data_IF_209256526651
#
_entry.id   IF_209256526651
#
_cell.length_a   1.000
_cell.length_b   1.000
_cell.length_c   1.000
_cell.angle_alpha   90.00
_cell.angle_beta   90.00
_cell.angle_gamma   90.00
#
_symmetry.space_group_name_H-M   'P 1'
#
loop_
_entity.id
_entity.type
_entity.pdbx_description
1 polymer ?
#
# COMPACT_ATOMS: atom_id res chain seq x y z
N UNK A 1 16.11 -25.47 22.53
CA UNK A 1 15.53 -25.29 21.98
C UNK A 1 14.22 -26.40 20.88
N UNK A 2 15.51 -27.81 20.84
CA UNK A 2 14.01 -29.13 20.69
C UNK A 2 13.04 -29.46 21.08
N UNK A 3 13.21 -28.88 22.87
CA UNK A 3 11.94 -29.52 23.81
C UNK A 3 11.02 -28.35 24.31
N UNK A 4 12.06 -27.05 24.51
CA UNK A 4 10.41 -26.01 25.22
C UNK A 4 10.19 -24.95 24.10
N UNK A 5 9.07 -24.83 24.27
CA UNK A 5 8.27 -24.38 22.79
C UNK A 5 8.25 -22.74 22.65
N UNK A 6 8.85 -22.38 24.00
CA UNK A 6 9.31 -20.86 24.19
C UNK A 6 10.70 -20.40 23.04
N UNK A 7 11.49 -21.23 23.34
CA UNK A 7 12.92 -21.09 22.42
C UNK A 7 12.29 -21.37 20.73
N UNK A 8 11.99 -22.29 20.63
CA UNK A 8 11.67 -22.86 18.81
C UNK A 8 10.79 -21.37 18.59
N UNK A 9 10.24 -20.63 19.05
CA UNK A 9 9.49 -19.42 18.34
C UNK A 9 10.17 -18.37 18.88
N UNK A 10 11.25 -18.10 19.38
CA UNK A 10 12.17 -16.90 19.44
C UNK A 10 13.26 -17.22 18.38
N UNK A 11 13.47 -18.90 18.02
CA UNK A 11 14.57 -19.25 17.05
C UNK A 11 14.23 -18.55 15.83
N UNK A 12 12.89 -18.81 15.86
CA UNK A 12 12.03 -18.84 13.93
C UNK A 12 11.76 -16.49 14.04
N UNK A 13 11.82 -16.35 15.18
CA UNK A 13 11.77 -14.68 14.96
C UNK A 13 12.73 -14.18 14.90
N UNK A 14 14.42 -14.80 15.07
CA UNK A 14 15.24 -14.53 15.06
C UNK A 14 15.57 -14.22 13.99
N UNK A 15 15.54 -15.88 12.86
CA UNK A 15 15.62 -15.75 12.39
C UNK A 15 14.70 -15.24 11.03
N UNK A 16 13.50 -15.06 11.13
CA UNK A 16 12.65 -13.77 10.35
C UNK A 16 12.84 -12.34 10.77
N UNK A 17 13.85 -12.11 11.86
CA UNK A 17 14.13 -10.44 11.85
C UNK A 17 15.64 -10.54 10.82
N UNK A 18 16.74 -11.76 10.97
CA UNK A 18 17.68 -11.46 10.43
C UNK A 18 17.36 -11.36 8.52
N UNK A 19 16.08 -12.01 8.20
CA UNK A 19 15.70 -12.58 6.49
C UNK A 19 15.32 -10.63 6.42
N UNK A 20 14.19 -9.93 7.11
CA UNK A 20 13.82 -8.67 7.10
C UNK A 20 14.67 -7.51 6.80
N UNK A 21 15.56 -8.05 7.84
CA UNK A 21 16.39 -6.73 7.88
C UNK A 21 17.72 -6.70 6.74
N UNK A 22 17.99 -8.05 6.27
CA UNK A 22 18.84 -8.32 5.09
C UNK A 22 17.94 -8.11 3.80
N UNK A 23 16.49 -7.85 3.53
CA UNK A 23 15.92 -7.64 2.70
C UNK A 23 15.72 -6.27 2.29
N UNK A 24 15.56 -5.15 2.87
CA UNK A 24 15.16 -4.27 3.33
C UNK A 24 16.36 -3.21 2.46
N UNK A 25 17.40 -3.38 3.19
CA UNK A 25 18.52 -2.71 2.35
C UNK A 25 19.09 -3.38 0.55
N UNK A 26 18.56 -4.49 0.27
CA UNK A 26 18.80 -5.26 -0.88
C UNK A 26 17.41 -4.26 -1.84
N UNK A 27 16.41 -4.33 -1.28
CA UNK A 27 14.87 -3.47 -2.02
C UNK A 27 15.28 -2.00 -2.21
N UNK A 28 16.65 -1.25 -1.91
CA UNK A 28 17.65 -0.05 -2.33
C UNK A 28 18.13 -0.33 -3.38
N UNK A 29 18.95 -1.37 -3.84
CA UNK A 29 19.18 -1.98 -5.04
C UNK A 29 18.38 -1.81 -6.36
N UNK A 30 18.62 -1.10 -7.44
CA UNK A 30 17.88 -0.49 -8.36
C UNK A 30 17.52 -1.71 -9.54
N UNK A 31 18.74 -2.54 -9.15
CA UNK A 31 18.16 -3.85 -10.32
C UNK A 31 17.21 -5.35 -9.15
N UNK A 32 17.20 -5.31 -8.28
CA UNK A 32 16.30 -6.00 -7.11
C UNK A 32 14.64 -5.01 -7.34
N UNK A 33 14.92 -3.86 -6.98
CA UNK A 33 13.89 -2.91 -6.97
C UNK A 33 12.54 -2.98 -8.04
N UNK A 34 13.87 -3.32 -9.53
CA UNK A 34 12.98 -3.43 -10.68
C UNK A 34 12.46 -4.66 -11.11
N UNK A 35 12.36 -5.65 -10.33
CA UNK A 35 11.35 -6.70 -10.03
C UNK A 35 10.30 -7.03 -8.76
N UNK A 36 11.02 -6.38 -7.66
CA UNK A 36 10.35 -6.64 -6.44
C UNK A 36 8.80 -5.07 -6.32
N UNK A 37 9.22 -4.02 -6.89
CA UNK A 37 8.60 -3.49 -6.67
C UNK A 37 7.35 -3.21 -7.37
N UNK A 38 6.11 -2.72 -6.83
CA UNK A 38 4.65 -3.01 -6.78
C UNK A 38 3.81 -4.63 -7.21
N UNK A 39 5.25 -5.54 -6.74
CA UNK A 39 4.74 -6.82 -7.12
C UNK A 39 4.40 -7.43 -5.38
N UNK A 40 4.30 -8.55 -5.06
CA UNK A 40 3.87 -9.60 -4.41
C UNK A 40 5.20 -9.19 -3.03
N UNK A 41 6.22 -9.11 -3.36
CA UNK A 41 7.91 -9.47 -2.77
C UNK A 41 7.58 -8.65 -1.57
N UNK A 42 7.30 -6.87 -1.84
CA UNK A 42 6.93 -5.99 -0.74
C UNK A 42 6.07 -6.41 0.13
N UNK A 43 4.62 -7.21 -0.12
CA UNK A 43 4.08 -7.58 0.67
C UNK A 43 4.90 -9.33 1.32
N UNK A 44 5.42 -9.95 0.63
CA UNK A 44 6.09 -11.08 1.66
C UNK A 44 6.65 -10.37 2.89
N UNK A 45 8.19 -9.71 2.49
CA UNK A 45 9.02 -9.00 2.98
C UNK A 45 8.04 -8.46 4.07
N UNK A 46 7.20 -7.72 3.88
CA UNK A 46 6.61 -6.82 5.55
C UNK A 46 6.25 -8.06 6.72
N UNK A 47 5.53 -9.12 5.96
CA UNK A 47 4.86 -10.36 6.78
C UNK A 47 5.36 -11.03 7.43
N UNK A 48 7.11 -11.36 6.73
CA UNK A 48 8.20 -11.86 7.29
C UNK A 48 8.75 -11.33 8.83
N UNK A 49 9.11 -9.36 8.41
CA UNK A 49 8.75 -8.65 9.57
C UNK A 49 7.93 -8.99 10.45
N UNK A 50 6.30 -8.79 10.42
CA UNK A 50 5.24 -8.49 11.18
C UNK A 50 4.94 -9.58 12.20
N UNK A 51 4.67 -10.56 10.74
CA UNK A 51 4.22 -12.25 11.28
C UNK A 51 5.04 -12.78 11.78
N UNK A 52 6.47 -13.04 10.73
CA UNK A 52 7.69 -13.90 11.34
C UNK A 52 8.72 -13.47 12.67
N UNK A 53 8.87 -12.63 12.66
CA UNK A 53 9.49 -11.87 13.68
C UNK A 53 8.80 -11.20 14.35
N UNK A 54 8.10 -10.39 14.40
CA UNK A 54 7.22 -9.73 16.10
C UNK A 54 5.90 -10.46 16.55
N UNK A 55 5.27 -11.14 15.51
CA UNK A 55 4.24 -12.35 15.84
C UNK A 55 4.88 -13.00 16.91
N UNK A 56 6.09 -14.09 16.01
CA UNK A 56 6.39 -15.25 16.94
C UNK A 56 7.26 -14.76 18.62
N UNK A 57 8.05 -13.48 18.16
CA UNK A 57 8.71 -13.34 19.13
C UNK A 57 7.44 -12.71 20.55
N UNK A 58 6.09 -12.10 19.90
CA UNK A 58 5.24 -11.92 21.07
C UNK A 58 4.53 -13.03 21.56
N UNK A 59 4.53 -14.10 20.96
CA UNK A 59 4.19 -15.46 21.32
C UNK A 59 5.04 -16.00 22.06
N UNK A 60 6.10 -16.05 21.86
CA UNK A 60 7.09 -16.69 22.62
C UNK A 60 7.17 -15.96 24.08
N UNK A 61 7.01 -14.78 24.27
CA UNK A 61 6.89 -14.35 25.52
C UNK A 61 5.37 -14.20 26.39
N UNK A 62 4.06 -14.41 25.43
CA UNK A 62 3.14 -14.91 26.00
C UNK A 62 3.03 -16.00 26.55
N UNK A 63 3.79 -17.25 25.74
CA UNK A 63 3.89 -18.21 26.74
C UNK A 63 4.49 -18.38 27.73
N UNK A 64 5.63 -17.38 27.80
CA UNK A 64 6.67 -17.38 29.07
C UNK A 64 5.92 -16.69 30.25
N UNK A 65 5.48 -15.50 30.01
CA UNK A 65 5.03 -14.47 31.16
C UNK A 65 3.81 -14.56 31.45
N UNK A 66 2.43 -15.26 31.08
CA UNK A 66 1.23 -15.49 31.50
C UNK A 66 1.46 -16.98 32.44
N UNK A 67 1.73 -18.08 32.20
CA UNK A 67 1.94 -18.78 33.11
C UNK A 67 3.07 -18.82 34.34
N UNK A 68 4.10 -17.58 34.65
CA UNK A 68 4.86 -16.48 35.67
C UNK A 68 3.83 -15.63 36.59
N UNK A 69 3.25 -14.66 35.61
CA UNK A 69 2.09 -14.03 36.01
C UNK A 69 1.36 -14.60 37.36
N UNK A 70 0.39 -15.90 36.83
CA UNK A 70 -0.22 -16.28 37.41
C UNK A 70 0.13 -17.38 38.00
N UNK A 71 1.49 -17.00 38.72
CA UNK A 71 2.09 -18.65 39.42
C UNK A 71 1.61 -20.37 39.00
N UNK A 72 1.78 -20.46 38.02
CA UNK A 72 1.58 -21.62 37.53
C UNK A 72 2.23 -22.15 36.52
N UNK A 73 1.72 -23.94 35.92
CA UNK A 73 2.17 -24.69 34.67
C UNK A 73 1.97 -23.70 33.61
N UNK A 74 2.03 -24.09 32.55
CA UNK A 74 1.75 -24.25 30.91
C UNK A 74 0.43 -24.72 30.79
N UNK A 75 -0.77 -24.71 30.72
CA UNK A 75 -2.20 -25.80 30.65
C UNK A 75 -1.10 -26.99 29.60
N UNK A 76 -1.05 -26.38 28.66
CA UNK A 76 -0.17 -27.66 27.93
C UNK A 76 0.87 -27.65 26.89
N UNK A 77 1.77 -28.22 27.27
CA UNK A 77 3.03 -27.67 26.49
C UNK A 77 2.72 -28.21 24.79
N UNK A 78 1.76 -29.79 24.92
CA UNK A 78 1.91 -30.01 23.52
C UNK A 78 1.00 -28.75 22.64
N UNK A 79 0.06 -28.54 22.96
CA UNK A 79 -0.84 -26.93 22.42
C UNK A 79 -0.24 -25.91 21.78
N UNK A 80 0.64 -25.53 22.97
CA UNK A 80 1.85 -24.60 22.50
C UNK A 80 2.81 -25.24 21.09
N UNK A 81 3.35 -26.78 20.85
CA UNK A 81 4.16 -26.41 20.65
C UNK A 81 3.03 -27.08 18.95
N UNK A 82 2.24 -27.54 18.97
CA UNK A 82 1.00 -27.70 17.72
C UNK A 82 1.25 -25.88 17.03
N UNK A 83 0.66 -24.89 18.12
CA UNK A 83 0.85 -23.43 17.95
C UNK A 83 2.11 -23.34 16.66
N UNK A 84 3.09 -23.66 17.57
CA UNK A 84 4.16 -23.29 17.03
C UNK A 84 4.44 -23.66 15.71
N UNK A 85 4.06 -25.21 15.30
CA UNK A 85 4.04 -26.05 14.23
C UNK A 85 3.21 -25.65 12.84
N UNK A 86 2.24 -25.11 13.52
CA UNK A 86 0.76 -24.37 12.60
C UNK A 86 0.83 -23.03 12.11
N UNK A 87 1.88 -22.45 12.94
CA UNK A 87 2.10 -20.88 13.31
C UNK A 87 3.66 -20.94 12.06
N UNK A 88 4.22 -21.74 12.19
CA UNK A 88 5.22 -21.77 11.19
C UNK A 88 4.95 -22.71 10.04
N UNK A 89 4.43 -23.18 9.55
CA UNK A 89 3.85 -23.34 8.11
C UNK A 89 3.04 -22.29 8.25
N UNK A 90 1.94 -21.60 8.42
CA UNK A 90 1.05 -20.69 8.01
C UNK A 90 2.58 -19.44 7.68
N UNK A 91 3.75 -19.38 8.50
CA UNK A 91 4.28 -18.35 7.63
C UNK A 91 5.10 -18.89 6.21
N UNK A 92 5.76 -19.92 6.55
CA UNK A 92 5.94 -20.65 5.26
C UNK A 92 4.63 -20.62 4.17
N UNK A 93 3.80 -20.80 3.82
CA UNK A 93 2.75 -20.70 3.01
C UNK A 93 2.16 -19.24 2.80
N UNK A 94 2.47 -18.73 3.63
CA UNK A 94 2.43 -17.38 3.45
C UNK A 94 2.78 -16.48 2.39
N UNK A 95 4.71 -16.62 3.25
CA UNK A 95 5.83 -15.93 2.39
C UNK A 95 6.48 -16.21 1.57
N UNK A 96 6.50 -17.61 0.93
CA UNK A 96 6.98 -18.37 -0.09
C UNK A 96 6.40 -18.20 -1.19
N UNK A 97 5.44 -18.62 -1.24
CA UNK A 97 4.66 -18.49 -2.91
C UNK A 97 4.32 -16.70 -3.09
N UNK A 98 4.76 -15.70 -1.83
CA UNK A 98 4.25 -14.40 -2.51
C UNK A 98 5.19 -13.71 -3.09
N UNK A 99 6.93 -14.49 -2.71
CA UNK A 99 8.05 -14.12 -3.03
C UNK A 99 8.51 -14.74 -4.66
N UNK A 100 7.64 -16.12 -4.68
CA UNK A 100 7.17 -16.96 -5.80
C UNK A 100 6.04 -15.95 -7.17
N UNK A 101 5.60 -15.56 -6.27
CA UNK A 101 4.51 -14.46 -7.53
C UNK A 101 5.13 -13.77 -7.64
N UNK A 102 5.92 -12.68 -6.86
CA UNK A 102 6.68 -11.53 -7.26
C UNK A 102 7.55 -11.70 -8.34
N UNK A 103 8.14 -12.87 -8.54
CA UNK A 103 9.46 -13.54 -9.57
C UNK A 103 8.96 -13.96 -10.83
N UNK A 104 7.91 -14.39 -10.53
CA UNK A 104 7.25 -14.84 -11.92
C UNK A 104 6.66 -13.77 -12.94
N UNK A 105 5.31 -13.02 -12.01
CA UNK A 105 4.78 -12.08 -12.59
C UNK A 105 6.04 -10.71 -12.77
N UNK A 106 6.55 -10.49 -12.35
CA UNK A 106 7.77 -9.62 -12.40
C UNK A 106 8.65 -9.54 -13.94
N UNK A 107 9.07 -10.81 -13.49
CA UNK A 107 9.15 -11.59 -15.40
C UNK A 107 8.57 -11.45 -16.61
N UNK A 108 7.41 -12.14 -16.11
CA UNK A 108 6.56 -12.06 -17.13
C UNK A 108 6.29 -10.75 -17.64
N UNK A 109 6.22 -9.31 -16.48
CA UNK A 109 6.05 -8.40 -16.96
C UNK A 109 6.83 -7.63 -18.20
N UNK A 110 7.97 -8.16 -18.31
CA UNK A 110 9.73 -7.66 -18.66
C UNK A 110 9.74 -8.62 -19.96
N UNK A 111 8.98 -9.84 -20.30
CA UNK A 111 9.12 -10.78 -21.16
C UNK A 111 9.00 -10.33 -22.62
N UNK A 112 9.83 -10.32 -23.00
CA UNK A 112 9.97 -9.52 -24.85
C UNK A 112 10.33 -10.86 -25.48
N UNK A 113 9.46 -10.90 -26.89
CA UNK A 113 9.81 -11.94 -28.09
C UNK A 113 11.24 -11.45 -28.49
N UNK A 114 11.69 -12.20 -29.83
CA UNK A 114 12.83 -11.84 -30.19
C UNK A 114 12.48 -11.07 -31.15
N UNK A 115 10.96 -11.05 -31.62
CA UNK A 115 10.65 -9.71 -32.22
C UNK A 115 10.14 -7.99 -31.81
N UNK A 116 10.53 -8.06 -30.36
CA UNK A 116 10.64 -7.12 -29.41
C UNK A 116 9.54 -6.52 -29.06
N UNK A 117 8.48 -7.26 -29.20
CA UNK A 117 7.07 -7.18 -28.48
C UNK A 117 6.97 -7.40 -27.23
N UNK A 118 6.36 -7.73 -26.09
CA UNK A 118 5.67 -7.86 -25.21
C UNK A 118 5.39 -9.62 -25.35
N UNK A 119 6.22 -10.32 -24.68
CA UNK A 119 5.53 -11.51 -24.62
C UNK A 119 3.92 -11.84 -24.02
N UNK A 120 3.92 -11.34 -22.94
CA UNK A 120 2.58 -11.38 -21.94
C UNK A 120 1.95 -10.01 -22.26
N UNK A 121 0.74 -8.98 -23.51
CA UNK A 121 0.85 -7.91 -23.08
C UNK A 121 -0.51 -7.67 -22.71
N UNK A 122 -1.34 -8.96 -22.49
CA UNK A 122 -2.75 -9.01 -21.54
C UNK A 122 -2.04 -9.23 -19.88
N UNK A 123 -2.72 -7.90 -18.88
CA UNK A 123 -1.71 -7.99 -17.78
C UNK A 123 -2.48 -8.93 -17.36
N UNK A 124 -3.92 -9.85 -17.59
CA UNK A 124 -4.62 -10.17 -16.67
C UNK A 124 -4.42 -11.68 -16.86
N UNK A 125 -3.28 -12.19 -18.04
CA UNK A 125 -2.52 -13.40 -17.94
C UNK A 125 -1.49 -13.65 -16.84
N UNK A 126 -0.91 -12.36 -16.42
CA UNK A 126 0.34 -12.69 -15.43
C UNK A 126 -0.64 -12.37 -14.30
N UNK A 127 -1.58 -12.56 -14.01
CA UNK A 127 -2.14 -12.26 -12.68
C UNK A 127 -2.82 -13.79 -12.20
N UNK A 128 -3.59 -14.33 -13.32
CA UNK A 128 -3.93 -15.48 -13.66
C UNK A 128 -3.07 -16.67 -13.18
N UNK A 129 -2.05 -16.57 -13.73
CA UNK A 129 -0.89 -17.19 -13.44
C UNK A 129 -0.23 -17.20 -11.66
N UNK A 130 -0.70 -16.34 -11.28
CA UNK A 130 0.28 -16.32 -9.92
C UNK A 130 -1.15 -16.62 -8.83
N UNK A 131 -2.37 -16.52 -9.12
CA UNK A 131 -3.40 -17.16 -8.86
C UNK A 131 -3.34 -18.05 -7.42
N UNK A 132 -2.58 -19.19 -7.77
CA UNK A 132 -2.46 -20.66 -7.15
C UNK A 132 -1.74 -19.91 -6.12
N UNK A 133 -0.97 -18.71 -5.90
CA UNK A 133 0.25 -18.62 -4.90
C UNK A 133 -0.81 -17.92 -4.17
N UNK A 134 -1.85 -17.02 -4.62
CA UNK A 134 -2.52 -16.19 -3.80
C UNK A 134 -3.78 -17.25 -3.39
N UNK A 135 -3.92 -18.59 -3.39
CA UNK A 135 -4.63 -19.16 -2.86
C UNK A 135 -3.79 -20.44 -1.49
N UNK A 136 -2.43 -20.62 -1.63
CA UNK A 136 -1.35 -20.74 -0.98
C UNK A 136 -1.02 -20.14 0.09
N UNK A 137 -1.17 -18.50 -0.16
CA UNK A 137 -1.43 -17.83 0.71
C UNK A 137 -2.75 -17.32 1.95
N UNK A 138 -3.51 -17.41 1.32
CA UNK A 138 -4.56 -17.45 1.97
C UNK A 138 -4.43 -18.86 2.76
N UNK A 139 -4.48 -19.86 2.88
CA UNK A 139 -4.02 -21.32 3.70
C UNK A 139 -3.82 -20.85 4.81
N UNK A 140 -1.89 -20.48 4.11
CA UNK A 140 -1.27 -19.88 5.13
C UNK A 140 -1.61 -18.97 6.05
N UNK A 141 -2.64 -17.84 5.55
CA UNK A 141 -3.02 -16.79 6.92
C UNK A 141 -4.01 -17.84 7.70
N UNK A 142 -4.80 -18.49 7.07
CA UNK A 142 -5.90 -19.47 7.96
C UNK A 142 -5.13 -20.39 8.69
N UNK A 143 -4.32 -21.15 8.50
CA UNK A 143 -2.99 -21.41 9.67
C UNK A 143 -2.54 -20.61 10.65
N UNK A 144 -1.73 -19.94 9.96
CA UNK A 144 -1.35 -18.51 11.29
C UNK A 144 -2.34 -18.27 12.14
N UNK A 145 -3.76 -17.53 11.51
CA UNK A 145 -4.97 -17.72 12.50
C UNK A 145 -5.20 -18.15 13.32
N UNK A 146 -5.25 -19.88 13.38
CA UNK A 146 -6.10 -20.75 13.40
C UNK A 146 -4.80 -21.15 14.88
N UNK A 147 -3.55 -20.73 14.40
CA UNK A 147 -2.65 -20.87 15.37
C UNK A 147 -2.72 -19.90 16.66
N UNK A 148 -3.11 -18.87 16.17
CA UNK A 148 -3.55 -17.47 17.49
C UNK A 148 -4.31 -17.48 17.90
N UNK A 149 -5.65 -18.70 17.70
CA UNK A 149 -6.58 -19.03 18.23
C UNK A 149 -6.34 -20.04 19.29
N UNK A 150 -5.66 -21.24 18.81
CA UNK A 150 -5.19 -22.20 19.80
C UNK A 150 -4.13 -21.26 20.86
N UNK A 151 -3.52 -20.73 20.55
CA UNK A 151 -2.34 -20.13 21.50
C UNK A 151 -3.39 -19.48 23.08
N UNK A 152 -4.30 -18.80 22.12
CA UNK A 152 -5.47 -17.41 22.95
C UNK A 152 -5.69 -18.82 24.00
N UNK A 153 -6.63 -19.83 23.55
CA UNK A 153 -7.24 -20.70 24.24
C UNK A 153 -5.97 -21.18 25.43
N UNK A 154 -5.14 -21.53 25.13
CA UNK A 154 -4.15 -22.18 25.73
C UNK A 154 -3.78 -21.39 26.96
N UNK A 155 -3.74 -20.27 26.42
CA UNK A 155 -3.30 -18.80 27.51
C UNK A 155 -4.85 -18.70 28.46
N UNK A 156 -5.82 -18.69 27.76
CA UNK A 156 -6.61 -18.73 29.04
C UNK A 156 -6.95 -19.67 29.52
N UNK A 157 -6.93 -21.10 29.35
CA UNK A 157 -6.63 -22.12 30.43
C UNK A 157 -5.42 -22.18 31.60
N UNK A 158 -4.56 -21.49 31.15
CA UNK A 158 -3.43 -21.17 32.22
C UNK A 158 -3.65 -20.33 32.73
N UNK A 159 -4.38 -19.01 32.52
CA UNK A 159 -5.10 -18.35 33.80
C UNK A 159 -6.05 -18.95 34.77
N UNK A 160 -7.33 -19.60 33.92
CA UNK A 160 -7.65 -20.07 34.76
C UNK A 160 -7.79 -21.26 35.72
N UNK A 161 -6.05 -21.74 34.94
CA UNK A 161 -5.91 -22.62 36.22
C UNK A 161 -5.20 -21.94 37.52
N UNK A 162 -4.25 -20.99 37.40
CA UNK A 162 -3.30 -20.02 38.30
C UNK A 162 -4.24 -19.59 38.91
N UNK A 163 -3.77 -18.76 39.77
CA UNK A 163 -3.80 -17.28 40.53
C UNK A 163 -2.65 -16.09 40.16
N UNK A 164 -3.64 -15.01 39.82
CA UNK A 164 -3.17 -13.81 39.58
C UNK A 164 -2.37 -13.40 41.05
N UNK A 165 -0.81 -13.01 40.38
CA UNK A 165 0.21 -12.52 41.22
C UNK A 165 -0.28 -10.79 40.94
N UNK A 166 -0.96 -10.26 41.37
CA UNK A 166 -0.82 -8.75 41.78
C UNK A 166 -0.19 -8.04 41.88
N UNK A 167 0.68 -8.38 42.99
CA UNK A 167 1.59 -7.66 43.97
C UNK A 167 2.92 -9.01 43.93
N UNK A 168 4.08 -8.91 43.55
CA UNK A 168 4.97 -9.22 43.77
C UNK A 168 6.22 -8.16 44.89
N UNK A 169 6.74 -8.63 46.04
CA UNK A 169 8.37 -7.88 46.33
C UNK A 169 9.28 -8.22 45.60
N UNK A 170 9.42 -6.78 44.65
CA UNK A 170 10.93 -6.75 43.59
C UNK A 170 11.91 -6.43 44.37
N UNK A 171 12.90 -6.45 44.72
CA UNK A 171 14.23 -6.38 45.21
C UNK A 171 15.56 -6.25 43.47
N UNK A 172 15.48 -4.91 43.43
CA UNK A 172 16.52 -4.62 42.51
C UNK A 172 18.02 -5.03 43.29
N UNK A 173 19.16 -5.58 42.95
CA UNK A 173 20.16 -6.09 42.69
C UNK A 173 20.85 -4.45 43.45
N UNK A 174 21.40 -4.96 44.51
CA UNK A 174 22.24 -3.98 45.17
C UNK A 174 23.18 -2.93 44.57
N UNK A 175 22.81 -1.94 44.37
CA UNK A 175 23.22 -0.83 43.61
C UNK A 175 24.80 -1.00 43.48
N UNK A 176 25.53 -1.31 42.45
CA UNK A 176 26.92 -1.81 42.02
C UNK A 176 27.79 -0.24 42.57
N UNK A 177 28.68 0.21 42.65
CA UNK A 177 29.75 1.27 43.45
C UNK A 177 29.33 2.09 42.11
N UNK A 178 29.14 3.41 42.13
CA UNK A 178 29.64 3.96 40.90
C UNK A 178 30.72 4.12 40.26
N UNK A 179 31.07 3.03 39.58
CA UNK A 179 32.17 4.05 38.89
C UNK A 179 32.58 5.30 38.08
N UNK A 180 33.47 6.07 39.05
CA UNK A 180 33.84 7.10 38.51
C UNK A 180 34.15 7.66 37.31
N UNK A 181 35.24 6.17 36.48
CA UNK A 181 36.13 6.59 35.55
C UNK A 181 35.25 5.38 34.63
N UNK A 182 34.66 6.00 33.41
CA UNK A 182 33.89 5.36 32.29
C UNK A 182 35.50 4.68 31.28
N UNK A 183 35.11 3.44 31.22
CA UNK A 183 36.05 2.92 30.74
C UNK A 183 35.96 3.06 28.91
N UNK A 184 34.73 3.30 28.98
CA UNK A 184 34.23 3.66 27.47
C UNK A 184 33.54 5.05 27.05
N UNK A 185 33.78 5.71 25.60
CA UNK A 185 33.14 6.44 25.47
C UNK A 185 31.45 6.71 25.15
N UNK A 186 31.08 5.26 24.44
CA UNK A 186 29.55 5.21 24.25
C UNK A 186 29.11 5.15 25.60
N UNK A 187 29.46 4.17 26.89
CA UNK A 187 28.70 4.36 28.23
C UNK A 187 28.06 5.46 28.66
N UNK A 188 28.81 6.86 28.05
CA UNK A 188 28.03 8.49 27.96
C UNK A 188 26.45 8.21 27.66
N UNK A 189 26.31 7.81 26.51
CA UNK A 189 25.03 7.51 25.76
C UNK A 189 24.22 6.86 26.01
N UNK A 190 24.41 5.26 26.97
CA UNK A 190 23.69 4.23 26.94
C UNK A 190 23.09 4.80 28.15
N UNK A 191 23.99 5.11 29.24
CA UNK A 191 23.29 5.35 30.80
C UNK A 191 22.66 6.86 30.90
N UNK A 192 22.89 7.39 29.76
CA UNK A 192 22.03 8.72 29.65
C UNK A 192 20.44 8.90 28.70
N UNK A 193 19.87 8.37 28.77
CA UNK A 193 18.55 7.79 27.89
C UNK A 193 18.06 9.26 27.87
N UNK A 194 18.02 10.46 28.28
CA UNK A 194 17.13 11.67 27.59
C UNK A 194 18.61 11.83 26.75
N UNK A 195 19.84 11.79 26.73
CA UNK A 195 20.42 12.34 25.96
C UNK A 195 20.90 11.68 24.68
N UNK A 196 20.96 10.17 24.85
CA UNK A 196 20.31 9.05 23.49
C UNK A 196 19.00 9.76 23.05
N UNK A 197 17.86 9.68 23.39
CA UNK A 197 17.03 10.14 22.89
C UNK A 197 17.16 11.89 22.07
N UNK A 198 17.24 12.40 22.78
CA UNK A 198 17.64 13.75 22.01
C UNK A 198 18.79 13.36 20.97
N UNK A 199 19.89 12.66 21.12
CA UNK A 199 20.74 12.61 19.66
C UNK A 199 19.82 11.69 18.53
N UNK A 200 18.90 11.10 18.82
CA UNK A 200 18.33 10.05 18.00
C UNK A 200 17.49 10.83 17.70
N UNK A 201 16.63 11.81 18.09
CA UNK A 201 15.75 12.60 17.76
C UNK A 201 16.52 13.77 16.33
N UNK A 202 17.36 14.18 16.82
CA UNK A 202 18.32 15.22 15.70
C UNK A 202 19.03 14.50 14.91
N UNK A 203 18.99 13.25 14.87
CA UNK A 203 19.64 11.97 14.01
C UNK A 203 17.98 12.07 12.67
N UNK A 204 17.00 11.96 13.23
CA UNK A 204 16.16 11.92 12.39
C UNK A 204 16.17 12.54 11.86
N UNK A 205 15.50 13.91 12.31
CA UNK A 205 15.50 15.18 11.97
C UNK A 205 16.42 15.72 10.88
N UNK A 206 17.76 15.14 11.36
CA UNK A 206 18.57 15.98 10.13
C UNK A 206 18.51 15.05 8.63
N UNK A 207 17.95 13.29 8.60
CA UNK A 207 17.88 12.68 7.72
C UNK A 207 16.57 13.05 7.12
N UNK A 208 15.63 13.73 7.89
CA UNK A 208 14.17 14.04 7.44
C UNK A 208 14.51 15.74 6.76
N UNK A 209 15.36 16.60 7.18
CA UNK A 209 15.46 17.78 6.73
C UNK A 209 16.16 17.52 5.43
N UNK A 210 17.21 16.30 5.04
CA UNK A 210 17.67 16.18 4.49
C UNK A 210 17.18 15.40 2.94
N UNK A 211 16.14 15.12 2.96
CA UNK A 211 15.07 14.18 2.04
C UNK A 211 13.94 14.98 1.54
N UNK A 212 12.99 15.81 2.55
CA UNK A 212 11.79 16.46 2.63
C UNK A 212 12.38 18.17 2.51
N UNK A 213 13.58 19.13 2.58
CA UNK A 213 13.55 20.18 2.44
C UNK A 213 14.01 20.55 0.92
N UNK A 214 14.99 19.81 0.43
CA UNK A 214 15.04 19.82 -1.03
C UNK A 214 13.94 19.57 -2.22
N UNK A 215 12.48 18.91 -1.82
CA UNK A 215 11.73 18.89 -2.49
C UNK A 215 10.78 19.41 -2.24
N UNK A 216 10.80 20.64 -0.79
CA UNK A 216 9.85 21.54 -1.02
C UNK A 216 10.23 22.76 -1.61
N UNK A 217 11.64 23.20 -0.96
CA UNK A 217 12.08 24.08 -1.64
C UNK A 217 12.56 24.73 -3.32
N UNK A 218 13.14 23.34 -3.98
CA UNK A 218 13.53 23.31 -5.11
C UNK A 218 12.32 22.99 -6.29
N UNK A 219 11.81 23.90 -6.51
CA UNK A 219 10.69 24.06 -7.42
C UNK A 219 10.85 23.41 -9.07
N UNK A 220 12.54 23.66 -9.21
CA UNK A 220 12.63 22.60 -10.30
C UNK A 220 12.60 21.00 -10.18
N UNK A 221 12.23 20.82 -9.08
CA UNK A 221 12.41 19.16 -8.61
C UNK A 221 10.58 18.74 -9.19
N UNK A 222 9.80 19.74 -9.25
CA UNK A 222 8.66 19.34 -9.35
C UNK A 222 8.32 20.15 -10.47
N UNK A 223 8.65 20.21 -12.33
CA UNK A 223 8.54 20.91 -12.98
C UNK A 223 6.77 20.93 -13.57
N UNK A 224 5.99 22.02 -14.04
CA UNK A 224 4.99 22.02 -13.95
C UNK A 224 4.78 21.77 -15.32
N UNK A 225 4.11 20.76 -15.77
CA UNK A 225 3.36 20.95 -16.65
C UNK A 225 2.44 21.59 -17.66
N UNK A 226 2.64 22.50 -18.38
CA UNK A 226 1.38 23.65 -18.74
C UNK A 226 0.15 23.20 -19.46
N UNK A 227 -0.19 21.95 -19.54
CA UNK A 227 -1.24 21.10 -20.12
C UNK A 227 -1.67 20.88 -19.14
N UNK A 228 -1.49 20.31 -18.28
CA UNK A 228 -1.42 19.84 -16.50
C UNK A 228 -2.72 20.63 -15.84
N UNK A 229 -4.19 20.67 -16.09
CA UNK A 229 -5.10 21.04 -15.75
C UNK A 229 -5.73 20.60 -14.07
N UNK A 230 -6.19 21.52 -13.07
CA UNK A 230 -7.11 20.85 -11.92
C UNK A 230 -8.15 19.84 -12.72
N UNK A 231 -8.82 19.04 -12.07
CA UNK A 231 -9.51 18.36 -12.47
C UNK A 231 -10.97 18.81 -12.14
N UNK A 232 -11.67 19.12 -12.85
CA UNK A 232 -12.84 19.44 -12.98
C UNK A 232 -13.98 18.96 -11.95
N UNK A 233 -14.55 19.70 -11.74
CA UNK A 233 -15.71 18.98 -10.13
C UNK A 233 -16.27 17.62 -10.37
N UNK A 234 -17.24 16.95 -11.60
CA UNK A 234 -17.10 15.59 -11.93
C UNK A 234 -15.85 14.28 -11.93
N UNK A 235 -14.74 14.97 -12.24
CA UNK A 235 -13.46 14.27 -11.82
C UNK A 235 -12.56 14.19 -10.89
N UNK A 236 -13.14 15.44 -10.10
CA UNK A 236 -12.33 15.63 -8.35
C UNK A 236 -13.61 14.61 -7.44
N UNK A 237 -14.74 14.55 -7.77
CA UNK A 237 -15.62 13.74 -7.23
C UNK A 237 -15.27 12.20 -7.58
N UNK A 238 -14.90 11.53 -8.58
CA UNK A 238 -14.70 10.50 -9.52
C UNK A 238 -13.86 9.97 -8.54
N UNK A 239 -12.53 10.96 -8.61
CA UNK A 239 -11.35 10.73 -7.40
C UNK A 239 -11.45 9.89 -6.29
N UNK A 240 -12.46 11.02 -5.86
CA UNK A 240 -12.98 10.82 -4.03
C UNK A 240 -13.63 9.25 -3.94
N UNK A 241 -14.41 8.50 -4.93
CA UNK A 241 -14.71 7.84 -5.29
C UNK A 241 -13.93 6.48 -5.12
N UNK A 242 -12.51 6.85 -6.33
CA UNK A 242 -11.99 5.78 -6.36
C UNK A 242 -10.62 5.62 -4.92
N UNK A 243 -10.81 6.81 -4.16
CA UNK A 243 -10.06 6.45 -3.10
C UNK A 243 -10.66 5.79 -2.26
N UNK A 244 -12.24 6.02 -1.89
CA UNK A 244 -13.23 5.20 -1.18
C UNK A 244 -13.78 3.49 -1.40
N UNK A 245 -13.65 3.41 -2.43
CA UNK A 245 -14.05 2.15 -2.86
C UNK A 245 -12.24 1.45 -3.06
N UNK A 246 -11.11 1.97 -2.34
CA UNK A 246 -9.83 1.81 -2.15
C UNK A 246 -8.85 1.06 -3.78
N UNK A 247 -9.50 1.49 -4.75
CA UNK A 247 -8.81 0.97 -6.41
C UNK A 247 -7.42 1.40 -6.04
N UNK A 248 -7.07 2.04 -5.23
CA UNK A 248 -5.19 2.25 -5.51
C UNK A 248 -4.64 1.14 -4.88
N UNK A 249 -5.73 0.05 -3.89
CA UNK A 249 -4.47 -0.73 -3.41
C UNK A 249 -4.20 -2.08 -4.20
N UNK A 250 -5.19 -2.40 -5.70
CA UNK A 250 -4.98 -2.57 -6.48
C UNK A 250 -4.48 -2.37 -8.09
N UNK A 251 -4.71 -0.56 -8.36
CA UNK A 251 -4.14 -0.50 -9.62
C UNK A 251 -3.31 0.95 -9.13
N UNK A 252 -1.72 0.68 -9.54
CA UNK A 252 -1.04 2.02 -9.22
C UNK A 252 -1.41 3.11 -10.71
N UNK A 253 -1.20 4.67 -10.30
CA UNK A 253 -0.91 5.63 -11.22
C UNK A 253 0.46 5.75 -11.36
N UNK A 254 1.27 5.04 -11.70
CA UNK A 254 2.63 5.60 -12.23
C UNK A 254 3.69 4.30 -12.37
N UNK A 255 3.83 4.82 -14.06
CA UNK A 255 4.77 4.39 -14.88
C UNK A 255 5.96 4.32 -14.77
N UNK A 256 6.57 3.45 -14.87
CA UNK A 256 8.05 3.72 -14.27
C UNK A 256 8.88 3.65 -15.80
N UNK A 257 9.89 4.10 -15.92
CA UNK A 257 10.62 4.60 -16.89
C UNK A 257 11.65 3.36 -17.42
N UNK A 258 11.24 2.27 -17.62
CA UNK A 258 11.51 0.95 -18.32
C UNK A 258 10.62 0.56 -19.28
N UNK A 259 11.44 0.28 -19.98
CA UNK A 259 10.74 -0.74 -21.30
C UNK A 259 9.65 -1.34 -21.54
N UNK A 260 9.49 -2.27 -20.59
CA UNK A 260 8.91 -3.38 -20.54
C UNK A 260 7.47 -2.16 -20.23
N UNK A 261 7.13 -1.38 -19.04
CA UNK A 261 6.18 -0.62 -18.78
C UNK A 261 5.72 0.65 -19.58
N UNK A 262 6.54 1.07 -20.48
CA UNK A 262 6.23 1.91 -21.68
C UNK A 262 6.29 1.43 -22.50
N UNK A 263 6.32 0.00 -23.03
CA UNK A 263 5.39 -0.72 -24.07
C UNK A 263 4.39 -1.19 -23.71
N UNK A 264 3.88 -1.40 -22.43
CA UNK A 264 3.02 -2.04 -21.68
C UNK A 264 1.23 -0.90 -21.64
N UNK A 265 1.86 0.14 -21.13
CA UNK A 265 1.12 1.22 -20.60
C UNK A 265 0.97 2.79 -21.59
N UNK A 266 2.31 2.75 -22.31
CA UNK A 266 2.42 3.73 -22.87
C UNK A 266 3.59 4.99 -21.95
N UNK A 267 3.68 6.07 -22.21
CA UNK A 267 4.82 6.80 -21.96
C UNK A 267 5.16 6.88 -20.68
N UNK A 268 6.02 6.57 -19.37
CA UNK A 268 5.93 6.94 -18.02
C UNK A 268 5.54 8.08 -17.22
N UNK A 269 5.55 7.91 -15.90
CA UNK A 269 5.20 8.79 -15.52
C UNK A 269 6.01 10.22 -14.97
N UNK A 270 5.28 11.38 -15.11
CA UNK A 270 5.88 12.43 -15.17
C UNK A 270 6.12 13.15 -13.62
N UNK A 271 6.76 13.74 -12.63
CA UNK A 271 6.44 14.41 -11.30
C UNK A 271 5.13 15.87 -11.52
N UNK A 272 5.26 15.99 -12.50
CA UNK A 272 4.41 17.26 -13.27
C UNK A 272 3.05 16.96 -13.43
N UNK A 273 2.93 15.75 -13.37
CA UNK A 273 1.54 15.43 -13.66
C UNK A 273 0.67 14.90 -12.23
N UNK A 274 1.33 15.13 -11.32
CA UNK A 274 0.60 14.65 -9.70
C UNK A 274 0.52 15.90 -9.07
N UNK A 275 0.92 17.60 -9.68
CA UNK A 275 1.14 18.44 -8.93
C UNK A 275 -0.22 18.93 -8.46
N UNK A 276 -1.21 18.39 -9.18
CA UNK A 276 -2.58 18.59 -7.92
C UNK A 276 -3.08 17.66 -7.58
N UNK A 277 -2.75 16.48 -7.21
CA UNK A 277 -2.65 15.36 -6.74
C UNK A 277 -3.06 15.28 -4.67
N UNK A 278 -3.74 15.64 -4.45
CA UNK A 278 -3.98 15.69 -3.10
C UNK A 278 -5.27 15.00 -2.36
N UNK A 279 -4.62 13.67 -1.72
CA UNK A 279 -3.13 13.53 -1.42
C UNK A 279 -3.26 12.38 -2.80
N UNK A 280 -1.71 12.25 -3.61
CA UNK A 280 -1.13 11.15 -4.60
C UNK A 280 -1.77 9.83 -4.47
N UNK A 281 -2.26 9.44 -5.59
CA UNK A 281 -2.48 8.22 -6.12
C UNK A 281 -1.93 7.26 -6.62
N UNK A 282 -0.04 7.03 -6.28
CA UNK A 282 0.95 6.05 -7.31
C UNK A 282 0.58 5.16 -6.96
N UNK A 283 0.19 4.29 -5.95
CA UNK A 283 -0.28 2.80 -5.81
C UNK A 283 1.24 2.24 -5.03
N UNK A 284 0.99 1.20 -4.39
CA UNK A 284 1.96 0.42 -4.25
C UNK A 284 2.07 -1.36 -4.25
N UNK A 285 0.94 -1.59 -5.33
CA UNK A 285 1.29 -3.11 -5.92
C UNK A 285 -0.06 -2.59 -7.10
N UNK A 286 0.87 -3.80 -7.60
CA UNK A 286 -0.37 -3.98 -9.19
C UNK A 286 -1.26 -5.73 -8.80
N UNK A 287 -2.11 -5.40 -8.67
CA UNK A 287 -3.10 -6.77 -8.12
C UNK A 287 -3.48 -6.80 -9.87
N UNK A 288 -4.36 -5.44 -9.99
CA UNK A 288 -4.69 -5.27 -11.74
C UNK A 288 -3.65 -4.04 -12.29
N UNK A 289 -3.91 -3.61 -13.34
CA UNK A 289 -3.14 -2.81 -14.36
C UNK A 289 -2.48 -1.61 -13.82
N UNK A 290 -1.88 -1.25 -14.14
CA UNK A 290 -1.57 0.61 -13.94
C UNK A 290 -2.53 1.56 -14.69
N UNK A 291 -3.41 2.55 -14.07
CA UNK A 291 -4.20 2.76 -14.50
C UNK A 291 -4.08 4.46 -15.16
N UNK A 292 -2.71 5.00 -14.74
CA UNK A 292 -2.25 6.38 -15.37
C UNK A 292 -2.14 6.89 -17.11
N UNK A 293 -2.80 5.77 -17.70
CA UNK A 293 -2.97 6.06 -19.26
C UNK A 293 -4.07 5.58 -20.21
N UNK A 294 -4.82 5.43 -18.84
CA UNK A 294 -5.93 4.76 -19.72
C UNK A 294 -7.45 5.99 -20.38
N UNK A 295 -7.52 7.27 -19.98
CA UNK A 295 -7.78 8.35 -20.88
C UNK A 295 -7.93 8.12 -22.11
N UNK A 296 -8.97 7.45 -22.80
CA UNK A 296 -9.31 7.32 -24.06
C UNK A 296 -9.12 6.27 -24.66
N UNK A 297 -8.47 5.25 -23.48
CA UNK A 297 -8.04 3.79 -24.16
C UNK A 297 -9.37 2.99 -24.24
N UNK A 298 -10.11 3.57 -23.41
CA UNK A 298 -11.76 2.26 -23.23
C UNK A 298 -12.82 3.56 -23.65
N UNK A 299 -13.94 3.46 -24.10
CA UNK A 299 -15.25 4.09 -24.19
C UNK A 299 -15.65 3.91 -23.08
N UNK A 300 -16.60 5.16 -22.45
CA UNK A 300 -17.71 4.78 -21.00
C UNK A 300 -17.93 3.76 -20.94
N UNK A 301 -18.92 3.12 -22.02
CA UNK A 301 -19.50 1.79 -21.69
C UNK A 301 -18.85 0.66 -21.72
N UNK A 302 -17.65 0.62 -22.05
CA UNK A 302 -16.66 -0.64 -21.00
C UNK A 302 -16.41 -0.39 -19.84
N UNK A 303 -15.94 1.13 -19.40
CA UNK A 303 -15.77 1.29 -18.05
C UNK A 303 -17.01 1.34 -17.38
N UNK A 304 -18.22 1.45 -17.54
CA UNK A 304 -19.80 1.02 -16.85
C UNK A 304 -19.57 -0.64 -16.69
N UNK A 305 -19.72 -1.01 -17.85
CA UNK A 305 -19.54 -2.55 -17.87
C UNK A 305 -18.50 -3.55 -17.36
N UNK A 306 -17.31 -2.48 -16.78
CA UNK A 306 -16.11 -3.21 -16.37
C UNK A 306 -16.20 -2.74 -14.79
N UNK A 307 -17.12 -1.84 -14.45
CA UNK A 307 -17.38 -1.72 -12.92
C UNK A 307 -18.70 -2.41 -12.38
N UNK A 308 -19.78 -2.58 -13.26
CA UNK A 308 -20.53 -2.86 -13.00
C UNK A 308 -20.17 -5.17 -12.67
N UNK A 309 -19.33 -5.42 -13.70
CA UNK A 309 -18.92 -6.71 -13.88
C UNK A 309 -17.69 -6.90 -14.62
N UNK A 310 -16.08 -6.93 -13.71
CA UNK A 310 -15.22 -7.01 -14.57
C UNK A 310 -14.87 -8.06 -15.42
N UNK A 311 -15.59 -9.34 -15.14
CA UNK A 311 -16.00 -10.55 -16.06
C UNK A 311 -16.55 -10.43 -17.49
N UNK A 312 -17.17 -9.57 -17.86
CA UNK A 312 -17.82 -9.57 -18.78
C UNK A 312 -16.59 -8.63 -20.14
N UNK A 313 -15.81 -7.56 -19.85
CA UNK A 313 -14.91 -7.01 -20.63
C UNK A 313 -13.80 -7.95 -20.42
N UNK A 314 -13.25 -8.41 -18.91
CA UNK A 314 -12.29 -9.57 -18.92
C UNK A 314 -12.27 -10.64 -18.12
N UNK A 315 -12.62 -11.70 -19.07
CA UNK A 315 -12.76 -12.88 -18.36
C UNK A 315 -11.73 -13.89 -17.80
N UNK A 316 -12.04 -13.94 -16.50
CA UNK A 316 -11.54 -14.68 -15.57
C UNK A 316 -10.57 -12.89 -14.40
N UNK A 317 -11.31 -11.95 -14.52
CA UNK A 317 -10.75 -10.98 -13.56
C UNK A 317 -11.32 -11.49 -12.21
N UNK A 318 -10.13 -10.94 -11.41
CA UNK A 318 -10.55 -10.98 -9.92
C UNK A 318 -10.56 -9.87 -9.45
N UNK A 319 -10.75 -8.60 -10.33
CA UNK A 319 -11.46 -6.95 -9.49
C UNK A 319 -12.82 -7.51 -8.85
N UNK A 320 -12.92 -7.09 -8.28
CA UNK A 320 -14.79 -7.00 -7.11
C UNK A 320 -15.42 -6.41 -7.96
N UNK A 321 -16.73 -6.74 -8.21
CA UNK A 321 -17.76 -5.92 -8.85
C UNK A 321 -18.13 -4.51 -7.82
N UNK A 322 -18.26 -2.95 -8.25
CA UNK A 322 -18.95 -2.17 -7.86
C UNK A 322 -20.47 -2.17 -8.22
N UNK A 323 -21.17 -2.94 -8.41
CA UNK A 323 -22.99 -2.42 -8.93
C UNK A 323 -23.25 -1.04 -8.08
N UNK A 324 -22.92 -1.42 -6.80
CA UNK A 324 -23.80 -0.20 -5.76
C UNK A 324 -23.33 1.19 -6.38
N UNK A 325 -21.60 1.70 -7.54
CA UNK A 325 -21.62 3.28 -8.29
C UNK A 325 -23.26 2.97 -9.15
N UNK A 326 -23.87 2.46 -9.83
CA UNK A 326 -24.20 2.36 -10.26
C UNK A 326 -25.61 2.92 -9.88
N UNK A 327 -26.60 2.36 -8.58
CA UNK A 327 -27.07 2.55 -7.53
C UNK A 327 -27.15 3.83 -6.59
N UNK A 328 -26.12 4.54 -6.55
CA UNK A 328 -25.81 5.29 -5.72
C UNK A 328 -25.94 6.94 -6.17
N UNK A 329 -26.68 7.51 -5.64
CA UNK A 329 -26.26 9.16 -6.12
C UNK A 329 -25.44 9.66 -5.31
N UNK A 330 -24.89 11.01 -6.37
CA UNK A 330 -23.70 11.40 -5.65
C UNK A 330 -23.63 12.81 -5.01
N UNK A 331 -23.36 12.72 -3.99
CA UNK A 331 -22.97 13.64 -3.05
C UNK A 331 -22.42 14.90 -3.08
N UNK A 332 -23.06 15.62 -3.57
CA UNK A 332 -22.03 16.87 -4.29
C UNK A 332 -22.52 18.14 -3.11
N UNK A 333 -22.75 17.58 -1.77
CA UNK A 333 -23.01 18.84 -0.45
C UNK A 333 -22.01 19.57 -0.41
N UNK A 334 -20.63 19.11 -0.09
CA UNK A 334 -19.16 20.01 0.34
C UNK A 334 -18.41 20.28 -1.08
N UNK A 335 -18.74 19.79 -2.42
CA UNK A 335 -18.23 19.99 -3.68
C UNK A 335 -17.59 21.55 -3.40
N UNK A 336 -18.12 22.77 -3.27
CA UNK A 336 -17.57 24.15 -3.45
C UNK A 336 -16.63 24.45 -2.22
N UNK A 337 -16.78 23.75 -0.91
CA UNK A 337 -16.29 23.98 -0.10
C UNK A 337 -14.74 22.93 0.06
N UNK A 338 -14.82 21.77 -0.45
CA UNK A 338 -13.66 21.27 -1.72
C UNK A 338 -12.75 21.76 -1.73
N UNK A 339 -13.26 22.18 -2.98
CA UNK A 339 -13.07 22.84 -3.92
C UNK A 339 -12.09 24.33 -3.26
N UNK A 340 -13.00 25.17 -2.20
CA UNK A 340 -11.93 26.15 -1.78
C UNK A 340 -10.97 25.31 -1.08
N UNK A 341 -11.06 24.47 -0.31
CA UNK A 341 -9.79 24.03 0.73
C UNK A 341 -8.69 23.11 0.03
N UNK A 342 -9.18 22.67 -1.52
CA UNK A 342 -7.69 22.14 -2.20
C UNK A 342 -7.08 23.85 -2.54
N UNK A 343 -8.08 24.98 -3.33
CA UNK A 343 -7.32 26.20 -3.77
C UNK A 343 -6.11 26.86 -2.74
N UNK A 344 -6.87 26.93 -1.05
CA UNK A 344 -5.89 26.60 -0.03
C UNK A 344 -4.49 26.13 -0.21
N UNK A 345 -4.72 24.70 -0.59
CA UNK A 345 -3.83 23.86 -0.55
C UNK A 345 -2.72 24.26 -2.00
N UNK A 346 -3.53 25.43 -2.79
CA UNK A 346 -2.36 25.73 -4.03
C UNK A 346 -2.45 24.94 -5.27
N UNK A 347 -4.15 24.91 -5.04
CA UNK A 347 -4.71 24.11 -6.40
C UNK A 347 -5.32 24.72 -7.30
N UNK A 348 -5.09 26.08 -8.94
CA UNK A 348 -5.31 26.99 -8.74
C UNK A 348 -6.90 27.01 -9.82
N UNK A 349 -7.62 26.82 -8.89
CA UNK A 349 -9.36 27.01 -9.20
C UNK A 349 -9.61 28.15 -9.04
N UNK A 350 -10.41 28.68 -10.44
CA UNK A 350 -10.83 30.25 -10.09
C UNK A 350 -12.28 30.50 -9.39
N UNK A 351 -12.57 31.17 -9.29
CA UNK A 351 -13.76 31.97 -8.85
C UNK A 351 -15.55 31.32 -9.59
N UNK A 352 -15.14 31.61 -10.51
CA UNK A 352 -15.79 30.82 -11.52
C UNK A 352 -16.07 29.57 -11.93
N UNK A 353 -14.86 28.50 -11.51
CA UNK A 353 -15.30 27.06 -11.93
C UNK A 353 -15.93 27.01 -9.77
N UNK A 354 -15.49 27.32 -9.20
CA UNK A 354 -16.35 26.70 -7.44
C UNK A 354 -17.49 27.60 -7.86
N UNK A 355 -18.05 28.92 -8.53
CA UNK A 355 -19.38 28.96 -8.17
C UNK A 355 -19.99 28.76 -9.43
N UNK A 356 -19.42 27.66 -10.76
CA UNK A 356 -20.13 27.41 -11.42
C UNK A 356 -20.02 25.53 -10.87
N UNK A 357 -19.09 25.25 -10.41
CA UNK A 357 -18.93 24.24 -9.82
C UNK A 357 -19.81 22.53 -9.93
N UNK A 358 -21.35 23.05 -9.53
CA UNK A 358 -22.53 22.10 -9.49
C UNK A 358 -23.54 22.24 -11.13
N UNK A 359 -22.87 23.12 -11.94
CA UNK A 359 -23.49 23.31 -13.41
C UNK A 359 -22.97 22.87 -14.04
N UNK A 360 -21.25 22.76 -14.14
CA UNK A 360 -20.32 22.36 -15.16
C UNK A 360 -20.13 20.35 -14.92
N UNK A 361 -20.19 20.16 -13.23
CA UNK A 361 -20.46 18.80 -13.02
C UNK A 361 -21.67 18.39 -13.36
N UNK A 362 -22.60 18.82 -13.85
CA UNK A 362 -24.03 18.11 -14.35
C UNK A 362 -23.80 18.30 -15.67
N UNK A 363 -23.55 19.48 -16.47
CA UNK A 363 -23.31 19.15 -17.57
C UNK A 363 -22.17 18.34 -18.20
N UNK A 364 -21.01 18.06 -17.89
CA UNK A 364 -20.12 16.98 -17.61
C UNK A 364 -20.97 15.54 -17.59
N UNK A 365 -21.64 14.88 -16.57
CA UNK A 365 -22.44 14.26 -16.14
C UNK A 365 -23.29 13.61 -17.23
N UNK A 366 -24.18 14.92 -17.78
CA UNK A 366 -25.09 14.56 -18.76
C UNK A 366 -24.36 13.89 -20.23
N UNK A 367 -23.28 14.88 -20.47
CA UNK A 367 -22.65 14.22 -21.75
C UNK A 367 -22.61 12.43 -21.78
N UNK A 368 -21.72 12.56 -20.35
CA UNK A 368 -21.55 10.87 -20.23
C UNK A 368 -22.66 10.35 -19.98
N UNK A 369 -23.64 10.31 -19.46
CA UNK A 369 -25.09 9.46 -19.37
C UNK A 369 -25.47 9.63 -21.14
N UNK A 370 -25.86 10.86 -21.49
CA UNK A 370 -25.90 10.54 -23.53
C UNK A 370 -25.11 9.56 -24.03
N UNK A 371 -23.65 9.78 -23.73
CA UNK A 371 -22.49 8.76 -24.80
C UNK A 371 -23.45 7.38 -24.11
N UNK A 372 -23.26 7.02 -22.81
CA UNK A 372 -23.76 5.69 -22.45
C UNK A 372 -25.41 5.51 -22.52
N UNK A 373 -26.25 6.01 -22.80
CA UNK A 373 -27.56 5.48 -23.35
C UNK A 373 -27.23 5.38 -25.02
N UNK A 374 -26.41 6.55 -25.58
CA UNK A 374 -26.17 6.05 -27.35
C UNK A 374 -25.71 4.65 -27.14
N UNK A 375 -24.66 4.65 -26.08
CA UNK A 375 -24.26 3.09 -26.06
C UNK A 375 -25.34 1.71 -25.56
N UNK A 376 -26.53 1.90 -25.48
CA UNK A 376 -27.70 1.14 -24.70
C UNK A 376 -27.52 0.98 -23.41
N UNK A 377 -26.62 2.04 -22.79
CA UNK A 377 -26.84 1.56 -21.32
C UNK A 377 -27.37 3.10 -20.66
N UNK A 378 -28.66 2.69 -19.95
CA UNK A 378 -29.54 3.72 -19.44
C UNK A 378 -28.82 4.14 -17.69
N UNK A 379 -28.42 4.78 -17.34
CA UNK A 379 -27.93 5.53 -16.00
C UNK A 379 -28.57 6.95 -16.08
N UNK A 380 -28.59 7.43 -15.11
CA UNK A 380 -28.81 8.74 -14.46
C UNK A 380 -27.45 9.21 -14.62
N UNK A 381 -27.45 10.73 -14.57
CA UNK A 381 -26.38 11.41 -14.69
C UNK A 381 -25.86 11.99 -13.55
N UNK A 382 -26.84 11.53 -11.77
CA UNK A 382 -26.46 11.91 -11.12
C UNK A 382 -25.80 10.66 -10.32
N UNK A 383 -25.46 10.08 -10.97
CA UNK A 383 -24.88 8.20 -10.31
C UNK A 383 -23.02 8.34 -9.99
N UNK A 384 -23.05 7.99 -8.69
CA UNK A 384 -21.58 7.67 -8.34
C UNK A 384 -21.32 7.15 -9.96
N UNK A 385 -21.44 6.02 -10.34
CA UNK A 385 -20.34 5.44 -11.55
C UNK A 385 -20.40 6.60 -13.09
N UNK A 386 -20.77 7.47 -13.26
CA UNK A 386 -20.62 8.49 -13.88
C UNK A 386 -19.38 9.37 -13.45
N UNK A 387 -19.32 9.90 -12.13
CA UNK A 387 -18.30 10.53 -11.68
C UNK A 387 -16.84 9.78 -11.90
N UNK A 388 -17.04 8.38 -11.47
CA UNK A 388 -16.20 7.24 -11.83
C UNK A 388 -15.46 7.45 -13.03
N UNK A 389 -16.30 7.11 -14.06
CA UNK A 389 -15.64 7.06 -15.37
C UNK A 389 -14.83 8.65 -15.95
N UNK A 390 -16.07 9.95 -15.27
CA UNK A 390 -15.27 10.85 -15.72
C UNK A 390 -13.94 11.09 -15.41
N UNK A 391 -13.82 10.26 -14.09
CA UNK A 391 -12.03 10.46 -13.59
C UNK A 391 -11.14 9.58 -13.84
N UNK A 392 -11.68 7.97 -14.36
CA UNK A 392 -10.75 7.47 -15.10
C UNK A 392 -10.36 8.05 -16.79
N UNK A 393 -11.63 8.79 -17.46
CA UNK A 393 -11.14 9.31 -18.77
C UNK A 393 -9.92 10.26 -18.67
N UNK A 394 -10.03 11.34 -17.42
CA UNK A 394 -8.94 11.66 -17.11
C UNK A 394 -7.55 11.32 -17.29
N UNK A 395 -7.57 10.20 -16.46
CA UNK A 395 -6.03 9.34 -16.55
C UNK A 395 -4.76 9.69 -17.61
N UNK A 396 -3.94 10.38 -17.62
CA UNK A 396 -2.88 10.77 -18.54
C UNK A 396 -3.16 11.24 -19.94
N UNK A 397 -4.47 12.22 -19.50
CA UNK A 397 -4.77 12.96 -20.97
C UNK A 397 -3.50 13.87 -21.39
N UNK A 398 -3.47 14.73 -20.04
CA UNK A 398 -2.95 16.00 -20.25
C UNK A 398 -1.56 15.66 -21.06
N UNK A 399 -1.02 14.78 -21.13
CA UNK A 399 0.57 14.40 -21.68
C UNK A 399 0.15 14.08 -23.01
N UNK A 400 -1.17 14.06 -23.78
CA UNK A 400 -1.44 14.16 -25.49
C UNK A 400 -1.33 15.45 -26.61
N UNK A 401 -1.96 16.07 -25.31
CA UNK A 401 -1.98 17.64 -26.07
C UNK A 401 -0.46 17.66 -26.60
N UNK A 402 0.19 18.97 -27.09
CA UNK A 402 1.30 19.31 -27.79
C UNK A 402 1.81 19.89 -26.45
N UNK A 403 3.27 19.76 -26.19
CA UNK A 403 3.64 20.52 -24.82
C UNK A 403 3.88 22.30 -25.51
N UNK A 404 2.87 22.93 -24.91
CA UNK A 404 3.20 24.50 -24.78
C UNK A 404 4.26 24.48 -24.00
N UNK A 405 5.06 25.05 -24.13
CA UNK A 405 6.45 25.44 -23.52
C UNK A 405 5.71 26.29 -22.44
N UNK A 406 5.41 26.02 -20.63
CA UNK A 406 5.14 26.85 -19.83
C UNK A 406 5.95 28.40 -20.00
N UNK A 407 5.30 29.22 -20.15
CA UNK A 407 5.66 30.58 -20.17
C UNK A 407 5.79 30.55 -18.47
N UNK A 408 7.61 31.18 -18.29
CA UNK A 408 7.99 31.49 -17.20
C UNK A 408 7.38 32.67 -16.49
N UNK A 409 6.08 32.28 -15.57
CA UNK A 409 6.09 32.72 -14.72
C UNK A 409 7.01 33.52 -13.50
N UNK A 410 7.41 35.03 -14.01
CA UNK A 410 8.39 35.39 -13.46
C UNK A 410 8.92 35.53 -12.64
N UNK A 411 9.98 34.86 -12.02
CA UNK A 411 11.36 35.38 -10.84
C UNK A 411 11.58 36.67 -10.51
N UNK A 412 10.29 37.54 -10.29
CA UNK A 412 11.24 38.99 -9.65
C UNK A 412 9.82 39.32 -9.21
N UNK A 413 9.49 38.69 -7.90
CA UNK A 413 8.71 39.25 -6.60
C UNK A 413 8.83 38.73 -5.34
#
# INVERSE_FOLDING_TARGET
>A
VRTEPMLKFMVVALTCYGMATFEGPMLSLKQVNAIAHFTDWIVAHVHVGALGWNGFMTFGILYWLIPRIYKTELYSKKLASTHFWIGTLGILFYAIPMYWAAVVQGLMWKEFTPEGVLKYPNFLATTLEILPMHMMRALGGALYLSGVFLMTFNLIKTMQKGKLLANEPAEAPALLPVQVNEQSQHRRLERKPILFMVLALIAILIGGMVEMVPTFTISKNVPTIASVKPYTALELQGRDLYVREGCVNCHTQTIRPFRSETARYGEYSKAGEFVYDTPFLWGSKRTGPDLHRIGGKYPNKWHFDHLLDPTITSPGSIMPTYPWLIDQKLDNSILKDKMKALRKLGIPYTDAEIEHAEQDLTKQAQKIADDLKQNQVNVLADREIVAVIAYLQRLGTDIKAAPKVADNVNANQ
#
